data_IF_817489218280
#
_entry.id   IF_817489218280
#
_cell.length_a   1.000
_cell.length_b   1.000
_cell.length_c   1.000
_cell.angle_alpha   90.00
_cell.angle_beta   90.00
_cell.angle_gamma   90.00
#
_symmetry.space_group_name_H-M   'P 1'
#
loop_
_entity.id
_entity.type
_entity.pdbx_description
1 polymer ?
#
# COMPACT_ATOMS: atom_id res chain seq x y z
N UNK A 1 -48.53 27.69 12.61
CA UNK A 1 -46.83 27.61 12.32
C UNK A 1 -47.01 28.52 11.04
N UNK A 2 -46.36 29.53 11.19
CA UNK A 2 -46.72 30.53 9.75
C UNK A 2 -45.76 29.46 8.68
N UNK A 3 -46.10 29.16 7.35
CA UNK A 3 -45.48 28.54 6.23
C UNK A 3 -43.93 29.08 6.14
N UNK A 4 -43.37 30.69 5.93
CA UNK A 4 -42.09 30.96 6.38
C UNK A 4 -41.16 30.42 7.49
N UNK A 5 -42.11 30.29 8.61
CA UNK A 5 -41.21 29.69 9.51
C UNK A 5 -40.65 28.01 9.15
N UNK A 6 -41.41 27.10 9.00
CA UNK A 6 -41.46 25.94 8.48
C UNK A 6 -40.02 25.62 7.45
N UNK A 7 -40.32 26.64 6.51
CA UNK A 7 -39.09 26.44 5.16
C UNK A 7 -37.67 26.61 5.90
N UNK A 8 -37.81 27.88 7.03
CA UNK A 8 -36.70 28.11 6.98
C UNK A 8 -35.95 26.93 8.40
N UNK A 9 -37.06 26.68 9.10
CA UNK A 9 -36.48 25.57 9.95
C UNK A 9 -35.98 24.16 9.24
N UNK A 10 -36.55 23.78 7.93
CA UNK A 10 -36.68 22.79 7.13
C UNK A 10 -34.91 23.62 6.57
N UNK A 11 -34.87 23.99 5.86
CA UNK A 11 -33.47 24.66 5.17
C UNK A 11 -32.29 24.39 6.10
N UNK A 12 -32.39 25.17 7.52
CA UNK A 12 -31.67 25.10 8.34
C UNK A 12 -31.23 23.37 9.04
N UNK A 13 -32.36 22.77 9.22
CA UNK A 13 -32.35 21.39 9.36
C UNK A 13 -31.78 20.59 8.27
N UNK A 14 -31.76 20.88 6.84
CA UNK A 14 -30.97 20.38 5.83
C UNK A 14 -29.99 20.53 5.89
N UNK A 15 -29.02 22.05 5.99
CA UNK A 15 -27.83 22.33 5.96
C UNK A 15 -26.90 21.61 7.22
N UNK A 16 -27.64 21.28 8.39
CA UNK A 16 -26.94 20.67 9.30
C UNK A 16 -27.03 19.23 9.32
N UNK A 17 -28.03 18.56 8.68
CA UNK A 17 -27.74 17.37 8.62
C UNK A 17 -26.86 16.83 7.37
N UNK A 18 -26.51 17.81 6.10
CA UNK A 18 -26.01 17.58 5.37
C UNK A 18 -23.87 18.26 5.55
N UNK A 19 -24.42 19.28 6.49
CA UNK A 19 -23.38 19.75 7.05
C UNK A 19 -21.93 18.35 7.79
N UNK A 20 -23.40 17.93 9.02
CA UNK A 20 -22.69 16.71 9.53
C UNK A 20 -22.16 15.57 8.79
N UNK A 21 -23.29 15.24 7.59
CA UNK A 21 -22.80 14.12 7.06
C UNK A 21 -21.84 14.05 6.38
N UNK A 22 -21.32 15.32 5.25
CA UNK A 22 -20.11 16.12 4.50
C UNK A 22 -18.93 15.83 5.74
N UNK A 23 -18.73 16.33 6.90
CA UNK A 23 -17.84 16.23 8.12
C UNK A 23 -17.36 14.93 8.28
N UNK A 24 -18.46 14.24 9.03
CA UNK A 24 -18.06 13.10 9.12
C UNK A 24 -17.23 12.34 7.98
N UNK A 25 -18.17 12.03 6.64
CA UNK A 25 -17.11 11.90 5.61
C UNK A 25 -16.19 12.24 5.07
N UNK A 26 -15.65 12.99 5.09
CA UNK A 26 -14.38 13.52 5.11
C UNK A 26 -13.22 13.68 5.81
N UNK A 27 -14.01 13.32 7.20
CA UNK A 27 -13.22 12.69 8.36
C UNK A 27 -12.41 11.45 7.94
N UNK A 28 -13.73 10.36 7.73
CA UNK A 28 -13.14 8.76 7.42
C UNK A 28 -12.29 8.82 5.63
N UNK A 29 -12.39 9.61 4.84
CA UNK A 29 -11.71 9.72 3.76
C UNK A 29 -10.26 9.79 4.07
N UNK A 30 -10.20 11.08 5.39
CA UNK A 30 -8.46 11.20 5.25
C UNK A 30 -7.71 10.50 6.42
N UNK A 31 -8.38 9.22 6.72
CA UNK A 31 -8.11 8.47 8.01
C UNK A 31 -6.69 7.77 7.36
N UNK A 32 -6.24 7.31 8.28
CA UNK A 32 -4.77 6.45 7.53
C UNK A 32 -5.27 5.20 7.14
N UNK A 33 -4.18 4.62 6.28
CA UNK A 33 -4.73 3.48 5.49
C UNK A 33 -3.24 3.00 4.75
N UNK A 34 -3.54 1.89 4.98
CA UNK A 34 -2.23 0.77 4.71
C UNK A 34 -2.62 0.14 3.69
N UNK A 35 -1.66 0.12 1.92
CA UNK A 35 -1.99 -1.14 1.23
C UNK A 35 -0.56 -1.69 0.64
N UNK A 36 -0.57 -2.72 0.62
CA UNK A 36 0.68 -3.55 0.85
C UNK A 36 0.34 -5.37 -0.29
N UNK A 37 0.98 -5.48 -0.69
CA UNK A 37 1.13 -6.80 -1.45
C UNK A 37 2.09 -7.50 -0.17
N UNK A 38 0.73 -8.60 -0.13
CA UNK A 38 1.84 -10.00 0.90
C UNK A 38 1.93 -11.01 0.17
N UNK A 39 2.85 -11.13 0.41
CA UNK A 39 3.70 -12.50 0.16
C UNK A 39 3.44 -13.02 1.14
N UNK A 40 3.13 -14.45 0.74
CA UNK A 40 2.71 -15.79 1.55
C UNK A 40 4.08 -16.91 2.07
N UNK A 41 4.80 -16.78 2.87
CA UNK A 41 5.83 -17.07 3.30
C UNK A 41 6.05 -18.35 3.94
N UNK A 42 4.26 -19.61 4.05
CA UNK A 42 4.33 -20.49 4.90
C UNK A 42 5.19 -21.48 5.14
N UNK A 43 5.34 -21.86 5.80
CA UNK A 43 6.55 -23.01 6.13
C UNK A 43 7.88 -23.14 5.80
N UNK A 44 8.17 -21.49 5.41
CA UNK A 44 9.85 -21.27 5.39
C UNK A 44 10.09 -20.83 6.64
N UNK A 45 11.55 -21.21 7.05
CA UNK A 45 12.16 -20.68 8.03
C UNK A 45 12.59 -19.08 8.24
N UNK A 46 12.08 -19.14 9.85
CA UNK A 46 11.35 -17.29 10.39
C UNK A 46 12.54 -16.43 10.35
N UNK A 47 13.94 -17.29 10.08
CA UNK A 47 15.21 -16.76 9.88
C UNK A 47 15.31 -16.30 8.04
N UNK A 48 14.76 -17.15 7.78
CA UNK A 48 15.05 -16.72 6.32
C UNK A 48 14.07 -15.65 5.69
N UNK A 49 12.55 -15.46 6.79
CA UNK A 49 11.77 -15.11 6.14
C UNK A 49 12.41 -13.12 6.96
N UNK A 50 13.02 -13.04 7.81
CA UNK A 50 13.40 -12.04 8.12
C UNK A 50 14.58 -11.57 7.27
N UNK A 51 15.44 -12.31 6.92
CA UNK A 51 16.44 -11.28 5.62
C UNK A 51 15.94 -11.43 5.12
N UNK A 52 14.76 -11.58 4.43
CA UNK A 52 13.76 -11.33 2.74
C UNK A 52 13.63 -9.73 3.26
N UNK A 53 12.96 -9.96 4.68
CA UNK A 53 12.14 -8.60 5.20
C UNK A 53 13.66 -7.59 4.87
N UNK A 54 14.79 -7.68 5.64
CA UNK A 54 15.80 -6.65 5.59
C UNK A 54 16.14 -6.32 4.48
N UNK A 55 16.33 -7.74 3.35
CA UNK A 55 16.57 -6.95 2.12
C UNK A 55 15.87 -6.09 1.10
N UNK A 56 14.23 -6.21 1.67
CA UNK A 56 13.43 -5.91 0.96
C UNK A 56 13.62 -4.05 1.41
N UNK A 57 13.95 -3.97 3.00
CA UNK A 57 14.08 -2.97 3.69
C UNK A 57 14.81 -2.25 3.24
N UNK A 58 15.90 -2.77 2.59
CA UNK A 58 17.48 -2.05 2.07
C UNK A 58 17.14 -1.14 0.88
N UNK A 59 16.69 -2.13 0.17
CA UNK A 59 16.48 -2.35 -1.54
C UNK A 59 15.36 -1.15 -1.78
N UNK A 60 14.09 -0.50 -0.77
CA UNK A 60 13.46 -0.07 -0.88
C UNK A 60 13.98 1.18 -0.25
N UNK A 61 14.96 1.24 0.80
CA UNK A 61 15.50 2.40 0.99
C UNK A 61 16.47 3.28 0.01
N UNK A 62 16.69 2.89 -1.13
CA UNK A 62 17.82 3.11 -2.02
C UNK A 62 17.13 4.52 -2.93
N UNK A 63 17.67 5.89 -2.67
CA UNK A 63 16.81 6.76 -3.31
C UNK A 63 16.78 6.73 -4.52
N UNK A 64 18.06 5.87 -5.67
CA UNK A 64 17.67 6.10 -6.78
C UNK A 64 16.51 4.78 -7.09
N UNK A 65 16.20 4.20 -6.70
CA UNK A 65 14.73 3.13 -7.21
C UNK A 65 13.91 4.17 -6.80
N UNK A 66 13.86 4.63 -5.21
CA UNK A 66 12.53 5.42 -4.70
C UNK A 66 12.43 6.36 -5.51
N UNK A 67 13.46 7.23 -6.41
CA UNK A 67 12.85 8.25 -7.33
C UNK A 67 12.49 7.36 -8.66
N UNK A 68 12.76 6.47 -9.06
CA UNK A 68 12.26 5.74 -10.16
C UNK A 68 10.52 5.54 -10.02
N UNK A 69 10.84 4.99 -8.78
CA UNK A 69 8.66 4.72 -8.46
C UNK A 69 8.29 6.14 -8.39
N UNK A 70 8.98 6.71 -7.84
CA UNK A 70 8.11 8.28 -7.44
C UNK A 70 7.87 8.81 -8.88
N UNK A 71 8.64 8.53 -9.78
CA UNK A 71 8.88 9.35 -10.92
C UNK A 71 7.75 8.78 -12.14
N UNK A 72 7.66 6.99 -11.63
CA UNK A 72 6.74 6.16 -12.52
C UNK A 72 5.34 6.22 -12.30
N UNK A 73 5.02 6.69 -11.29
CA UNK A 73 3.60 6.68 -10.43
C UNK A 73 2.89 7.94 -10.20
N UNK A 74 4.01 9.30 -10.27
CA UNK A 74 3.58 10.57 -10.37
C UNK A 74 3.06 10.91 -8.92
N UNK A 75 4.25 10.64 -8.30
CA UNK A 75 3.15 9.84 -6.53
C UNK A 75 3.38 11.00 -5.89
N UNK A 76 4.11 12.15 -6.44
CA UNK A 76 3.65 13.93 -5.51
C UNK A 76 2.42 14.33 -5.75
N UNK A 77 2.12 14.13 -7.12
CA UNK A 77 1.01 14.63 -7.83
C UNK A 77 -0.20 13.88 -6.87
N UNK A 78 -0.16 12.64 -7.17
CA UNK A 78 -1.15 11.62 -6.67
C UNK A 78 -1.39 11.80 -5.37
N UNK A 79 -0.31 11.69 -4.65
CA UNK A 79 -0.39 11.86 -3.21
C UNK A 79 -0.60 13.01 -2.34
N UNK A 80 -0.67 14.16 -3.34
CA UNK A 80 -0.34 15.79 -2.91
C UNK A 80 0.36 16.24 -2.42
N UNK A 81 2.03 15.51 -2.31
CA UNK A 81 2.91 15.99 -1.77
C UNK A 81 4.31 16.65 -2.55
N UNK A 82 4.72 17.89 -2.22
CA UNK A 82 5.71 18.45 -3.01
C UNK A 82 6.64 17.95 -3.78
N UNK A 83 7.21 17.98 -5.01
CA UNK A 83 7.96 17.67 -5.62
C UNK A 83 8.67 16.99 -5.32
N UNK A 84 9.89 18.38 -4.50
CA UNK A 84 10.86 18.54 -3.93
C UNK A 84 11.23 17.44 -2.92
N UNK A 85 9.92 17.15 -2.07
CA UNK A 85 9.80 15.84 -0.89
C UNK A 85 9.51 14.61 -1.18
N UNK A 86 9.03 14.60 -2.42
CA UNK A 86 8.48 13.02 -2.71
C UNK A 86 9.30 11.81 -2.74
N UNK A 87 10.50 11.44 -2.63
CA UNK A 87 11.72 10.92 -2.57
C UNK A 87 11.35 10.19 -0.70
N UNK A 88 11.66 11.30 -0.25
CA UNK A 88 11.78 11.30 1.34
C UNK A 88 10.37 10.81 1.93
N UNK A 89 9.28 11.26 1.31
CA UNK A 89 8.00 11.04 2.01
C UNK A 89 7.76 9.51 1.54
N UNK A 90 8.10 9.49 0.43
CA UNK A 90 7.64 8.09 -0.05
C UNK A 90 8.43 6.83 0.77
N UNK A 91 9.42 7.41 1.04
CA UNK A 91 11.02 6.36 1.72
C UNK A 91 10.23 6.28 3.33
N UNK A 92 9.62 7.37 4.18
CA UNK A 92 8.99 7.45 5.23
C UNK A 92 7.57 6.21 5.21
N UNK A 93 6.71 6.71 4.40
CA UNK A 93 5.46 6.04 3.84
C UNK A 93 5.56 4.56 3.79
N UNK A 94 6.72 3.89 3.26
CA UNK A 94 6.91 2.63 2.73
C UNK A 94 7.02 1.76 4.60
N UNK A 95 6.61 0.88 4.44
CA UNK A 95 6.31 -0.46 5.40
C UNK A 95 6.51 -1.64 4.87
N UNK A 96 7.28 -2.02 4.82
CA UNK A 96 8.24 -3.75 4.90
C UNK A 96 7.68 -4.62 6.20
N UNK A 97 7.26 -5.67 6.53
CA UNK A 97 6.83 -5.78 7.45
C UNK A 97 6.83 -7.05 7.65
N UNK A 98 7.43 -9.12 7.87
CA UNK A 98 6.84 -9.75 8.49
C UNK A 98 5.98 -10.14 9.49
N UNK A 99 5.23 -10.32 9.14
CA UNK A 99 3.72 -10.87 9.62
C UNK A 99 3.62 -12.32 10.24
N UNK A 100 4.47 -12.91 11.81
CA UNK A 100 4.46 -14.08 11.77
C UNK A 100 3.23 -14.30 11.56
N UNK A 101 2.37 -14.27 12.66
CA UNK A 101 0.97 -14.69 13.23
C UNK A 101 0.27 -15.32 11.17
N UNK A 102 0.49 -14.46 10.43
CA UNK A 102 0.06 -14.97 8.94
C UNK A 102 0.64 -15.44 8.09
N UNK A 103 2.26 -15.03 8.57
CA UNK A 103 3.36 -16.02 7.77
C UNK A 103 3.26 -15.25 6.48
N UNK A 104 2.87 -13.77 5.76
CA UNK A 104 3.29 -12.83 4.85
C UNK A 104 4.28 -12.17 5.38
N UNK A 105 5.01 -12.01 4.00
CA UNK A 105 5.97 -10.26 4.03
C UNK A 105 4.86 -9.11 3.57
N UNK A 106 4.67 -8.93 4.12
CA UNK A 106 3.82 -7.50 3.55
C UNK A 106 5.05 -5.95 2.78
N UNK A 107 4.36 -5.89 2.09
CA UNK A 107 5.08 -4.96 1.27
C UNK A 107 4.56 -3.65 0.77
N UNK A 108 4.38 -2.24 1.40
CA UNK A 108 3.45 -1.41 1.03
C UNK A 108 3.76 0.29 1.43
N UNK A 109 2.66 0.44 1.37
CA UNK A 109 3.11 2.27 2.29
C UNK A 109 1.66 2.69 2.88
N UNK A 110 1.90 3.47 3.63
CA UNK A 110 1.22 4.64 4.68
C UNK A 110 0.41 5.74 3.54
N UNK A 111 -0.59 5.77 3.55
CA UNK A 111 -0.99 7.36 2.93
C UNK A 111 -2.81 7.32 3.48
N UNK A 112 -3.25 7.87 3.21
CA UNK A 112 -4.88 8.64 3.05
C UNK A 112 -6.09 7.80 2.86
N UNK A 113 -6.63 6.95 3.57
CA UNK A 113 -7.68 6.26 2.74
C UNK A 113 -8.41 6.56 1.08
N UNK A 114 -8.81 8.11 0.77
CA UNK A 114 -9.33 8.47 -0.34
C UNK A 114 -8.25 8.09 -1.76
N UNK A 115 -6.87 8.05 -1.11
CA UNK A 115 -5.76 7.70 -1.90
C UNK A 115 -5.37 6.29 -2.33
N UNK A 116 -6.36 5.12 -1.41
CA UNK A 116 -6.49 3.77 -1.66
C UNK A 116 -6.24 2.75 -2.88
N UNK A 117 -6.90 3.62 -3.85
CA UNK A 117 -6.28 2.83 -5.41
C UNK A 117 -4.66 3.62 -5.59
N UNK A 118 -4.37 4.41 -5.85
CA UNK A 118 -2.73 4.85 -5.87
C UNK A 118 -2.08 4.27 -4.82
N UNK A 119 -2.42 3.94 -3.76
CA UNK A 119 -1.64 3.72 -2.87
C UNK A 119 -1.59 2.39 -3.11
N UNK A 120 -2.29 1.36 -3.72
CA UNK A 120 -2.54 0.08 -4.02
C UNK A 120 -1.34 0.17 -5.69
N UNK A 121 -1.72 0.77 -6.21
CA UNK A 121 -0.61 0.88 -7.89
C UNK A 121 0.86 0.94 -7.22
N UNK A 122 0.94 2.07 -6.52
CA UNK A 122 2.07 2.25 -5.63
C UNK A 122 2.97 0.97 -5.49
N UNK A 123 2.14 0.27 -4.44
CA UNK A 123 2.49 -0.99 -3.53
C UNK A 123 2.68 -1.99 -4.57
N UNK A 124 1.97 -2.08 -5.69
CA UNK A 124 2.44 -3.08 -6.79
C UNK A 124 3.82 -2.64 -7.51
N UNK A 125 3.87 -1.74 -7.47
CA UNK A 125 5.30 -1.16 -8.44
C UNK A 125 6.47 -1.33 -7.19
N UNK A 126 6.03 -0.91 -5.94
CA UNK A 126 7.29 -1.35 -4.73
C UNK A 126 7.61 -2.79 -5.00
N UNK A 127 6.45 -3.58 -5.27
CA UNK A 127 7.02 -4.93 -4.44
C UNK A 127 7.52 -5.79 -6.02
N UNK A 128 7.24 -5.03 -7.31
CA UNK A 128 8.31 -5.39 -8.14
C UNK A 128 9.31 -5.11 -8.45
N UNK A 129 9.53 -3.78 -8.43
CA UNK A 129 11.06 -3.24 -8.57
C UNK A 129 11.53 -3.71 -7.36
N UNK A 130 11.33 -3.62 -5.90
CA UNK A 130 11.70 -4.75 -4.65
C UNK A 130 12.48 -5.51 -5.17
N UNK A 131 11.21 -6.76 -5.86
CA UNK A 131 11.55 -8.10 -6.23
C UNK A 131 12.85 -8.87 -6.91
N UNK A 132 12.40 -7.29 -7.79
CA UNK A 132 13.54 -7.45 -8.96
C UNK A 132 15.55 -7.08 -8.58
N UNK A 133 15.41 -6.69 -7.37
CA UNK A 133 16.62 -5.96 -6.55
C UNK A 133 17.11 -6.82 -5.53
N UNK A 134 15.83 -7.55 -4.67
CA UNK A 134 15.87 -8.31 -3.58
C UNK A 134 16.59 -10.14 -4.19
N UNK A 135 16.56 -10.66 -5.54
CA UNK A 135 16.78 -11.57 -6.17
C UNK A 135 18.16 -11.35 -6.49
N UNK A 136 18.90 -10.25 -6.35
CA UNK A 136 19.95 -10.31 -7.25
C UNK A 136 21.13 -10.43 -5.79
N UNK A 137 20.20 -9.79 -4.43
CA UNK A 137 20.97 -9.94 -3.60
C UNK A 137 20.71 -11.00 -2.56
N UNK A 138 19.95 -11.31 -2.52
CA UNK A 138 19.35 -12.89 -1.91
C UNK A 138 18.87 -13.97 -2.64
N UNK A 139 19.51 -14.44 -3.66
CA UNK A 139 18.84 -15.37 -4.60
C UNK A 139 17.93 -16.80 -4.15
N UNK A 140 18.09 -17.03 -2.84
CA UNK A 140 16.94 -17.65 -2.05
C UNK A 140 15.34 -17.25 -2.31
N UNK A 141 15.31 -15.71 -2.69
CA UNK A 141 14.37 -15.58 -2.89
C UNK A 141 13.62 -16.16 -4.16
N UNK A 142 14.47 -15.82 -5.59
CA UNK A 142 14.34 -16.58 -6.68
C UNK A 142 13.94 -17.99 -6.25
N UNK A 143 14.76 -19.18 -5.98
CA UNK A 143 14.11 -20.03 -5.59
C UNK A 143 12.69 -19.90 -4.79
N UNK A 144 12.39 -19.61 -4.15
CA UNK A 144 10.89 -19.07 -3.86
C UNK A 144 9.95 -19.12 -4.51
N UNK A 145 9.99 -17.61 -5.69
CA UNK A 145 9.25 -17.64 -6.74
C UNK A 145 9.23 -18.79 -7.52
N UNK A 146 10.29 -19.31 -7.92
CA UNK A 146 10.29 -20.44 -9.07
C UNK A 146 9.42 -21.23 -8.21
N UNK A 147 9.13 -21.80 -7.01
CA UNK A 147 8.69 -22.82 -6.24
C UNK A 147 7.22 -22.71 -6.92
N UNK A 148 6.59 -21.52 -6.34
CA UNK A 148 5.36 -20.79 -6.16
C UNK A 148 4.45 -20.79 -7.38
N UNK A 149 5.24 -20.57 -8.59
CA UNK A 149 4.85 -19.77 -10.05
C UNK A 149 4.82 -21.52 -10.64
N UNK A 150 5.60 -22.52 -9.88
CA UNK A 150 5.34 -24.31 -10.76
C UNK A 150 4.18 -24.35 -9.99
N UNK A 151 3.87 -24.52 -8.57
CA UNK A 151 2.80 -24.95 -7.30
C UNK A 151 1.28 -23.76 -8.25
N UNK A 152 1.55 -23.06 -8.64
CA UNK A 152 0.53 -21.88 -9.28
C UNK A 152 0.08 -22.76 -10.58
N UNK A 153 0.89 -23.07 -11.40
CA UNK A 153 0.74 -23.77 -12.75
C UNK A 153 0.59 -25.07 -12.43
N UNK A 154 0.48 -25.62 -12.03
CA UNK A 154 0.58 -26.86 -11.08
C UNK A 154 -0.83 -27.57 -10.70
N UNK A 155 -1.42 -26.23 -10.05
CA UNK A 155 -3.02 -25.92 -9.55
C UNK A 155 -3.74 -25.65 -10.37
N UNK A 156 -3.44 -24.82 -11.33
CA UNK A 156 -4.33 -24.33 -12.42
C UNK A 156 -4.38 -25.40 -13.95
N UNK A 157 -3.59 -26.46 -13.77
CA UNK A 157 -3.41 -27.36 -15.05
C UNK A 157 -4.36 -28.56 -14.43
N UNK A 158 -4.75 -28.81 -12.92
CA UNK A 158 -6.01 -29.84 -12.65
C UNK A 158 -5.19 -31.04 -13.50
N UNK A 159 -3.98 -31.45 -12.38
CA UNK A 159 -3.86 -32.99 -12.50
C UNK A 159 -4.40 -33.38 -11.03
N UNK A 160 -5.21 -34.11 -10.92
CA UNK A 160 -5.05 -35.06 -9.29
C UNK A 160 -3.24 -36.19 -9.35
#
# INVERSE_FOLDING_TARGET
>A
MNKKTFLVTAIIGFLFVGGVGFGYYTLKMNANSFKAIAIPVKGLPTELCEDWEVAFQEVLSNEAILQEIADETQYAEKLGVPSEEAVSHLKEAIKVRFVKRNNWIEIGLVGKRKQNEDLMKIAELLHERGAENVVKKSPSFQQYLDLISKQRADTQSGQP
#
